data_IF_605124854130
#
_entry.id   IF_605124854130
#
_cell.length_a   1.000
_cell.length_b   1.000
_cell.length_c   1.000
_cell.angle_alpha   90.00
_cell.angle_beta   90.00
_cell.angle_gamma   90.00
#
_symmetry.space_group_name_H-M   'P 1'
#
loop_
_entity.id
_entity.type
_entity.pdbx_description
1 polymer ?
#
# COMPACT_ATOMS: atom_id res chain seq x y z
N UNK A 1 -9.49 -35.47 -35.53
CA UNK A 1 -10.89 -35.22 -34.77
C UNK A 1 -10.76 -37.12 -34.11
N UNK A 2 -11.66 -36.87 -32.74
CA UNK A 2 -11.76 -37.80 -31.59
C UNK A 2 -10.70 -37.95 -30.79
N UNK A 3 -10.66 -37.18 -30.19
CA UNK A 3 -9.15 -36.96 -28.69
C UNK A 3 -9.91 -36.17 -27.61
N UNK A 4 -10.59 -34.95 -27.96
CA UNK A 4 -11.75 -34.40 -27.22
C UNK A 4 -13.08 -35.05 -26.52
N UNK A 5 -13.71 -35.95 -26.71
CA UNK A 5 -14.34 -36.39 -26.37
C UNK A 5 -14.55 -37.38 -25.13
N UNK A 6 -13.42 -37.95 -24.64
CA UNK A 6 -12.91 -38.93 -23.12
C UNK A 6 -12.93 -38.40 -22.05
N UNK A 7 -12.38 -37.62 -22.16
CA UNK A 7 -11.96 -36.40 -21.06
C UNK A 7 -12.78 -35.73 -20.18
N UNK A 8 -14.00 -35.06 -20.93
CA UNK A 8 -15.54 -34.87 -20.30
C UNK A 8 -16.25 -35.34 -19.52
N UNK A 9 -15.86 -36.69 -20.07
CA UNK A 9 -17.17 -37.44 -19.18
C UNK A 9 -16.71 -38.15 -17.90
N UNK A 10 -15.61 -38.00 -17.73
CA UNK A 10 -14.48 -38.52 -16.28
C UNK A 10 -14.95 -37.48 -15.53
N UNK A 11 -14.91 -36.38 -15.53
CA UNK A 11 -15.31 -35.12 -14.61
C UNK A 11 -16.82 -35.39 -13.86
N UNK A 12 -17.85 -35.55 -14.48
CA UNK A 12 -19.16 -35.36 -14.37
C UNK A 12 -19.40 -36.58 -13.08
N UNK A 13 -18.97 -37.69 -13.00
CA UNK A 13 -19.35 -38.96 -12.22
C UNK A 13 -18.99 -38.78 -10.80
N UNK A 14 -18.04 -38.08 -10.88
CA UNK A 14 -17.11 -37.94 -9.52
C UNK A 14 -18.22 -36.90 -8.09
N UNK A 15 -19.33 -36.67 -8.66
CA UNK A 15 -20.07 -35.75 -7.98
C UNK A 15 -21.16 -36.40 -6.71
N UNK A 16 -21.15 -37.62 -7.03
CA UNK A 16 -21.98 -38.34 -5.92
C UNK A 16 -22.20 -39.25 -5.31
N UNK A 17 -21.14 -39.26 -4.36
CA UNK A 17 -20.75 -40.50 -3.37
C UNK A 17 -20.05 -40.49 -1.95
N UNK A 18 -21.02 -39.16 -1.39
CA UNK A 18 -20.19 -39.34 -0.05
C UNK A 18 -21.99 -38.02 0.30
N UNK A 19 -22.74 -39.43 0.63
CA UNK A 19 -23.81 -38.96 1.86
C UNK A 19 -23.08 -39.70 2.92
N UNK A 20 -23.99 -38.69 4.12
CA UNK A 20 -24.66 -39.37 5.16
C UNK A 20 -23.36 -40.40 6.11
N UNK A 21 -22.69 -40.11 6.61
CA UNK A 21 -22.77 -40.78 8.65
C UNK A 21 -22.94 -39.78 9.59
N UNK A 22 -24.03 -39.75 10.23
CA UNK A 22 -24.06 -38.97 11.46
C UNK A 22 -23.86 -40.62 12.66
N UNK A 23 -23.71 -40.55 13.82
CA UNK A 23 -23.19 -41.24 14.82
C UNK A 23 -23.45 -40.30 16.08
N UNK A 24 -24.16 -40.37 17.17
CA UNK A 24 -24.56 -39.89 18.49
C UNK A 24 -23.40 -40.14 19.12
N UNK A 25 -23.66 -39.43 20.46
CA UNK A 25 -23.46 -39.40 21.60
C UNK A 25 -23.01 -40.51 22.17
N UNK A 26 -21.77 -40.92 23.29
CA UNK A 26 -21.84 -40.84 24.70
C UNK A 26 -20.55 -40.59 25.73
N UNK A 27 -21.33 -40.28 26.50
CA UNK A 27 -20.47 -39.90 27.96
C UNK A 27 -19.85 -40.24 28.94
N UNK A 28 -18.42 -40.25 29.45
CA UNK A 28 -17.94 -39.98 30.93
C UNK A 28 -16.86 -40.52 31.40
N UNK A 29 -16.28 -39.25 32.37
CA UNK A 29 -15.69 -39.10 33.28
C UNK A 29 -14.28 -39.76 33.68
N UNK A 30 -13.27 -38.58 34.63
CA UNK A 30 -12.39 -38.99 35.52
C UNK A 30 -11.28 -39.42 35.35
N UNK A 31 -10.46 -38.72 35.43
CA UNK A 31 -8.87 -39.27 35.65
C UNK A 31 -8.11 -37.90 35.88
N UNK A 32 -8.57 -37.52 37.70
CA UNK A 32 -7.37 -36.54 38.30
C UNK A 32 -6.23 -37.53 38.53
N UNK A 33 -5.14 -36.94 37.89
CA UNK A 33 -3.84 -37.13 38.46
C UNK A 33 -2.63 -36.32 37.91
N UNK A 34 -2.27 -34.85 38.81
CA UNK A 34 -1.19 -34.69 38.84
C UNK A 34 0.08 -34.21 38.02
N UNK A 35 0.17 -33.58 37.16
CA UNK A 35 1.13 -32.88 36.99
C UNK A 35 2.21 -31.60 37.19
N UNK A 36 2.45 -30.93 38.16
CA UNK A 36 3.51 -29.88 38.54
C UNK A 36 4.82 -29.96 37.96
N UNK A 37 4.05 -28.95 36.69
CA UNK A 37 5.00 -29.22 35.02
C UNK A 37 4.67 -27.64 35.25
N UNK A 38 6.17 -26.74 35.52
CA UNK A 38 6.30 -25.07 34.98
C UNK A 38 5.60 -25.27 33.47
N UNK A 39 5.09 -24.58 32.83
CA UNK A 39 5.06 -24.01 31.87
C UNK A 39 5.91 -22.59 31.84
N UNK A 40 6.85 -22.59 31.33
CA UNK A 40 7.34 -21.46 30.24
C UNK A 40 6.27 -20.92 29.55
N UNK A 41 5.27 -20.46 29.77
CA UNK A 41 4.13 -19.56 28.72
C UNK A 41 5.10 -18.57 28.68
N UNK A 42 5.40 -18.72 27.09
CA UNK A 42 6.29 -17.28 26.29
C UNK A 42 5.10 -16.55 26.36
N UNK A 43 4.66 -15.23 27.26
CA UNK A 43 3.44 -14.01 27.06
C UNK A 43 3.49 -13.79 26.26
N UNK A 44 3.07 -14.06 25.47
CA UNK A 44 2.89 -13.31 23.72
C UNK A 44 1.64 -11.70 24.05
N UNK A 45 2.58 -11.11 24.10
CA UNK A 45 1.82 -9.34 24.35
C UNK A 45 1.92 -8.52 23.19
N UNK A 46 0.62 -8.14 23.18
CA UNK A 46 0.47 -7.09 21.73
C UNK A 46 -0.09 -5.73 22.15
N UNK A 47 0.55 -4.86 21.17
CA UNK A 47 0.59 -3.68 21.32
C UNK A 47 -0.59 -2.86 20.28
N UNK A 48 -0.71 -1.59 20.09
CA UNK A 48 -1.53 -0.88 19.52
C UNK A 48 -0.49 -0.02 18.70
N UNK A 49 -0.25 -0.26 17.48
CA UNK A 49 0.47 0.53 16.36
C UNK A 49 0.42 1.89 16.24
N UNK A 50 -0.54 2.45 16.94
CA UNK A 50 -1.08 4.01 17.33
C UNK A 50 -0.41 4.34 18.65
N UNK A 51 -1.16 3.54 19.78
CA UNK A 51 -0.98 3.71 21.01
C UNK A 51 -0.20 2.49 21.51
N UNK A 52 1.16 2.76 22.12
CA UNK A 52 2.13 1.78 22.39
C UNK A 52 2.38 1.63 23.60
N UNK A 53 1.33 2.49 24.53
CA UNK A 53 0.78 2.24 25.60
C UNK A 53 -0.49 1.43 25.92
N UNK A 54 -1.09 1.04 25.02
CA UNK A 54 -1.86 -0.15 25.19
C UNK A 54 -1.37 -1.80 24.69
N UNK A 55 -1.06 -2.26 25.73
CA UNK A 55 -0.70 -3.60 25.72
C UNK A 55 -2.07 -4.39 26.39
N UNK A 56 -1.81 -5.45 25.69
CA UNK A 56 -3.17 -7.13 25.58
C UNK A 56 -2.08 -8.39 25.68
N UNK A 57 -2.47 -9.65 26.45
CA UNK A 57 -2.10 -10.58 26.24
C UNK A 57 -2.55 -11.63 25.38
N UNK A 58 -3.90 -10.86 25.04
CA UNK A 58 -4.52 -11.48 23.93
C UNK A 58 -4.99 -10.79 22.25
N UNK A 59 -5.27 -11.25 21.13
CA UNK A 59 -5.43 -10.06 19.95
C UNK A 59 -6.64 -9.58 20.15
N UNK A 60 -6.62 -8.34 20.05
CA UNK A 60 -8.12 -8.01 19.43
C UNK A 60 -8.19 -6.70 19.15
N UNK A 61 -9.32 -5.58 19.54
CA UNK A 61 -9.19 -4.22 19.13
C UNK A 61 -8.65 -2.89 19.92
N UNK A 62 -7.71 -2.40 20.12
CA UNK A 62 -7.22 -1.13 20.54
C UNK A 62 -8.71 -0.42 21.56
N UNK A 63 -9.09 -0.45 22.22
CA UNK A 63 -10.15 0.28 23.23
C UNK A 63 -9.96 1.86 22.70
N UNK A 64 -8.91 2.87 22.29
CA UNK A 64 -8.30 4.17 21.74
C UNK A 64 -9.08 4.31 20.76
N UNK A 65 -8.60 3.46 19.26
CA UNK A 65 -9.05 3.93 18.07
C UNK A 65 -9.56 2.55 17.38
N UNK A 66 -9.92 1.65 17.94
CA UNK A 66 -10.67 0.34 17.06
C UNK A 66 -9.55 -0.30 16.10
N UNK A 67 -7.96 -0.34 16.38
CA UNK A 67 -7.11 -1.07 15.51
C UNK A 67 -7.35 -2.33 15.93
N UNK A 68 -6.63 -3.19 15.12
CA UNK A 68 -5.85 -4.60 15.63
C UNK A 68 -4.68 -4.31 16.70
N UNK A 69 -5.04 -5.10 17.65
CA UNK A 69 -3.53 -4.84 18.42
C UNK A 69 -2.69 -5.84 17.59
N UNK A 70 -1.19 -5.39 17.55
CA UNK A 70 -0.34 -6.57 17.17
C UNK A 70 0.86 -7.00 18.08
N UNK A 71 1.25 -8.21 17.54
CA UNK A 71 2.24 -8.99 18.77
C UNK A 71 4.01 -8.47 18.63
N UNK A 72 3.93 -8.44 19.50
CA UNK A 72 5.71 -7.78 20.05
C UNK A 72 5.96 -9.09 20.88
N UNK A 73 6.81 -9.26 19.43
CA UNK A 73 7.52 -10.33 19.56
C UNK A 73 9.09 -10.03 20.08
N UNK A 74 9.37 -10.51 21.30
CA UNK A 74 10.84 -10.32 21.83
C UNK A 74 12.38 -10.64 21.55
N UNK A 75 12.36 -10.17 20.20
CA UNK A 75 13.38 -10.46 19.12
C UNK A 75 13.94 -12.11 19.04
N UNK A 76 13.03 -12.50 18.66
CA UNK A 76 13.50 -13.02 17.33
C UNK A 76 13.23 -12.42 16.09
N UNK A 77 14.55 -12.38 15.28
CA UNK A 77 14.51 -11.97 13.98
C UNK A 77 13.70 -12.57 12.63
N UNK A 78 12.48 -11.69 12.57
CA UNK A 78 11.71 -12.17 11.37
C UNK A 78 12.70 -11.68 10.08
N UNK A 79 13.45 -12.61 10.26
CA UNK A 79 14.05 -12.59 8.52
C UNK A 79 13.44 -13.23 7.47
N UNK A 80 11.99 -11.89 7.12
CA UNK A 80 11.81 -12.20 5.89
C UNK A 80 12.80 -11.87 4.41
N UNK A 81 13.46 -13.00 4.49
CA UNK A 81 13.92 -13.24 3.26
C UNK A 81 13.03 -13.28 2.59
N UNK A 82 12.29 -12.04 2.22
CA UNK A 82 11.46 -11.35 0.37
C UNK A 82 13.04 -11.77 -0.14
N UNK A 83 13.41 -12.21 -1.09
CA UNK A 83 14.25 -11.55 -2.25
C UNK A 83 13.92 -11.15 -2.92
N UNK A 84 13.42 -9.57 -2.30
CA UNK A 84 13.77 -8.31 -3.35
C UNK A 84 15.10 -7.57 -2.72
N UNK A 85 15.81 -7.05 -4.00
CA UNK A 85 17.12 -6.75 -3.58
C UNK A 85 16.94 -5.18 -3.16
N UNK A 86 17.11 -5.15 -1.44
CA UNK A 86 17.06 -4.04 -1.41
C UNK A 86 18.14 -3.00 -1.39
N UNK A 87 17.62 -2.42 -2.66
CA UNK A 87 18.22 -1.44 -2.96
C UNK A 87 18.86 -0.09 -2.03
N UNK A 88 20.17 0.21 -2.10
CA UNK A 88 20.18 1.21 -1.25
C UNK A 88 19.72 2.61 -1.57
N UNK A 89 19.07 3.22 -0.31
CA UNK A 89 18.75 4.18 -0.58
C UNK A 89 19.23 5.54 -1.82
N UNK A 90 20.46 5.65 -1.84
CA UNK A 90 21.16 5.83 -3.63
C UNK A 90 20.69 5.15 -4.61
N UNK A 91 20.57 4.16 -4.55
CA UNK A 91 20.14 3.37 -6.23
C UNK A 91 18.66 3.45 -5.95
N UNK A 92 17.76 3.26 -4.52
CA UNK A 92 16.26 4.04 -4.94
C UNK A 92 15.89 4.90 -5.71
N UNK A 93 16.73 5.88 -5.03
CA UNK A 93 16.57 7.24 -6.00
C UNK A 93 17.28 7.27 -6.50
N UNK A 94 18.36 6.92 -7.63
CA UNK A 94 18.44 6.89 -8.76
C UNK A 94 17.74 6.12 -10.43
N UNK A 95 16.85 5.12 -9.54
CA UNK A 95 15.70 4.19 -9.84
C UNK A 95 14.80 5.11 -10.04
N UNK A 96 14.07 5.93 -9.06
CA UNK A 96 13.23 6.56 -8.92
C UNK A 96 13.61 8.17 -9.97
N UNK A 97 14.64 8.50 -10.15
CA UNK A 97 14.74 9.98 -11.33
C UNK A 97 14.49 8.91 -12.40
N UNK A 98 14.98 7.94 -13.07
CA UNK A 98 15.06 7.50 -14.26
C UNK A 98 13.74 6.83 -14.48
N UNK A 99 12.91 6.25 -13.88
CA UNK A 99 11.76 6.06 -13.90
C UNK A 99 10.95 7.37 -14.17
N UNK A 100 10.89 8.51 -13.18
CA UNK A 100 10.29 9.67 -13.47
C UNK A 100 10.93 10.52 -14.90
N UNK A 101 12.03 10.20 -15.34
CA UNK A 101 12.91 10.39 -16.66
C UNK A 101 12.19 9.91 -17.66
N UNK A 102 11.53 8.62 -17.27
CA UNK A 102 11.17 8.00 -18.32
C UNK A 102 9.73 8.20 -18.65
N UNK A 103 9.01 7.95 -17.93
CA UNK A 103 7.79 8.87 -17.55
C UNK A 103 7.57 10.01 -17.98
N UNK A 104 8.58 11.14 -18.16
CA UNK A 104 8.26 12.05 -18.42
C UNK A 104 8.26 12.25 -19.99
N UNK A 105 9.50 11.74 -20.75
CA UNK A 105 9.34 11.24 -22.50
C UNK A 105 8.23 10.90 -22.78
N UNK A 106 7.98 9.50 -21.93
CA UNK A 106 6.60 8.73 -22.39
C UNK A 106 4.96 9.20 -22.07
N UNK A 107 5.01 9.60 -20.81
CA UNK A 107 3.52 10.22 -20.43
C UNK A 107 3.74 11.94 -20.90
N UNK A 108 2.74 12.74 -21.12
CA UNK A 108 3.33 13.84 -21.52
C UNK A 108 3.32 14.43 -20.15
N UNK A 109 4.47 14.50 -19.38
CA UNK A 109 4.46 14.79 -18.22
C UNK A 109 5.53 16.20 -18.39
N UNK A 110 4.47 16.96 -18.79
CA UNK A 110 4.70 18.32 -18.89
C UNK A 110 4.82 18.88 -17.39
N UNK A 111 5.32 19.01 -16.69
CA UNK A 111 5.74 19.88 -15.42
C UNK A 111 5.75 21.17 -15.39
N UNK A 112 4.82 22.20 -14.47
CA UNK A 112 4.74 23.55 -15.25
C UNK A 112 6.30 24.20 -14.32
N UNK A 113 6.76 23.55 -13.92
CA UNK A 113 8.18 24.28 -13.32
C UNK A 113 9.13 23.39 -13.14
N UNK A 114 10.07 24.08 -13.06
CA UNK A 114 11.68 22.76 -13.35
C UNK A 114 11.87 21.88 -12.33
N UNK A 115 12.35 20.73 -12.69
CA UNK A 115 13.11 20.09 -11.58
C UNK A 115 13.18 20.81 -10.63
N UNK A 116 13.16 19.79 -9.12
CA UNK A 116 12.52 18.94 -9.13
C UNK A 116 11.27 18.84 -8.63
N UNK A 117 9.72 19.34 -9.69
CA UNK A 117 8.81 19.63 -9.40
C UNK A 117 7.84 18.62 -9.29
N UNK A 118 8.17 17.41 -8.53
CA UNK A 118 7.19 15.94 -9.13
C UNK A 118 6.25 16.00 -8.57
N UNK A 119 6.13 17.54 -7.39
CA UNK A 119 5.17 16.79 -6.39
C UNK A 119 3.49 16.45 -6.92
N UNK A 120 3.07 17.22 -8.08
CA UNK A 120 1.92 16.82 -8.60
C UNK A 120 1.66 15.23 -9.20
N UNK A 121 3.28 14.87 -9.45
CA UNK A 121 3.16 13.62 -10.09
C UNK A 121 2.80 12.47 -8.72
N UNK A 122 3.64 12.75 -7.97
CA UNK A 122 3.77 11.65 -7.03
C UNK A 122 2.57 11.85 -5.99
N UNK A 123 1.89 12.96 -6.03
CA UNK A 123 0.43 12.85 -5.14
C UNK A 123 -0.60 12.86 -5.49
N UNK A 124 -0.66 12.91 -7.68
CA UNK A 124 -2.41 13.22 -8.08
C UNK A 124 -2.06 11.96 -9.47
N UNK A 125 -0.91 11.19 -9.50
CA UNK A 125 -0.50 10.24 -10.52
C UNK A 125 -0.90 10.70 -11.91
N UNK A 126 -1.33 11.99 -12.09
CA UNK A 126 -1.14 12.63 -13.37
C UNK A 126 -0.99 14.24 -13.00
N UNK A 127 -0.92 14.99 -14.21
CA UNK A 127 -0.18 16.62 -14.86
C UNK A 127 -0.80 16.96 -15.10
N UNK A 128 -2.50 17.87 -15.12
CA UNK A 128 -3.06 18.72 -15.97
C UNK A 128 -2.54 20.08 -16.10
N UNK A 129 -1.87 20.23 -15.27
CA UNK A 129 -1.23 21.94 -14.66
C UNK A 129 -0.94 22.41 -16.27
N UNK A 130 0.02 21.76 -17.03
CA UNK A 130 0.34 22.52 -18.27
C UNK A 130 -0.91 22.49 -19.36
N UNK A 131 -1.33 21.93 -19.35
CA UNK A 131 -2.97 22.03 -20.44
C UNK A 131 -3.93 23.07 -19.59
N UNK A 132 -3.82 22.88 -18.55
CA UNK A 132 -4.71 24.06 -17.91
C UNK A 132 -4.04 25.70 -17.97
N UNK A 133 -2.83 25.78 -17.68
CA UNK A 133 -1.79 26.39 -17.53
C UNK A 133 -2.04 27.12 -19.07
N UNK A 134 -2.04 26.71 -20.24
CA UNK A 134 -2.00 26.94 -22.06
C UNK A 134 -2.92 26.91 -22.09
N UNK A 135 -4.33 26.81 -21.10
CA UNK A 135 -5.63 27.03 -21.75
C UNK A 135 -5.96 28.55 -20.43
N UNK A 136 -5.52 28.97 -20.05
CA UNK A 136 -4.89 30.26 -19.14
C UNK A 136 -5.86 29.84 -17.80
N UNK A 137 -5.67 29.13 -17.39
CA UNK A 137 -6.57 28.51 -16.31
C UNK A 137 -5.36 28.41 -14.88
N UNK A 138 -5.50 29.42 -14.08
CA UNK A 138 -4.85 29.81 -13.09
C UNK A 138 -4.29 28.53 -12.40
N UNK A 139 -3.29 28.64 -11.46
CA UNK A 139 -2.24 27.14 -10.74
C UNK A 139 -2.49 27.47 -9.32
N UNK A 140 -2.01 26.61 -8.14
CA UNK A 140 -2.01 26.49 -6.97
C UNK A 140 -0.99 27.71 -6.44
N UNK A 141 -0.47 27.38 -5.44
CA UNK A 141 0.24 28.65 -4.54
C UNK A 141 1.19 28.22 -4.81
N UNK A 142 1.99 27.16 -4.75
CA UNK A 142 3.33 26.92 -4.93
C UNK A 142 3.84 26.29 -6.45
N UNK A 143 2.81 26.68 -7.20
CA UNK A 143 3.37 26.30 -8.61
C UNK A 143 3.36 27.95 -9.06
N UNK A 144 2.75 28.88 -8.55
CA UNK A 144 2.07 30.19 -8.46
C UNK A 144 3.83 30.72 -8.35
N UNK A 145 3.94 30.74 -6.89
CA UNK A 145 5.45 31.01 -6.31
C UNK A 145 6.47 30.71 -7.42
N UNK A 146 6.64 28.88 -7.83
CA UNK A 146 7.65 28.69 -8.46
C UNK A 146 7.47 29.73 -10.06
N UNK A 147 6.83 29.86 -10.92
CA UNK A 147 6.49 31.24 -11.76
C UNK A 147 6.86 32.56 -11.15
N UNK A 148 6.99 32.67 -10.12
CA UNK A 148 7.34 34.00 -9.44
C UNK A 148 9.20 34.19 -9.22
N UNK A 149 9.16 33.01 -9.16
CA UNK A 149 10.78 32.74 -9.02
C UNK A 149 11.51 32.44 -10.11
N UNK A 150 10.70 32.12 -11.44
CA UNK A 150 11.14 31.95 -13.14
C UNK A 150 11.56 30.60 -13.33
N UNK A 151 10.96 29.81 -12.22
CA UNK A 151 11.36 28.07 -12.53
C UNK A 151 10.24 27.77 -13.97
N UNK A 152 9.04 28.74 -14.29
CA UNK A 152 8.42 28.32 -15.34
C UNK A 152 8.75 28.86 -16.69
N UNK A 153 9.46 29.70 -17.16
CA UNK A 153 10.21 30.64 -18.04
C UNK A 153 10.57 29.65 -19.06
N UNK A 154 11.14 28.49 -18.73
CA UNK A 154 11.32 27.46 -20.56
C UNK A 154 10.17 26.65 -21.03
N UNK A 155 8.76 27.43 -20.81
CA UNK A 155 7.67 26.69 -21.08
C UNK A 155 7.75 27.71 -22.51
N UNK A 156 7.69 27.17 -23.65
CA UNK A 156 7.02 27.98 -25.08
C UNK A 156 5.34 28.89 -24.46
N UNK A 157 5.57 30.04 -25.00
CA UNK A 157 4.35 30.54 -25.11
C UNK A 157 3.48 30.99 -23.77
N UNK A 158 4.40 30.92 -22.78
CA UNK A 158 3.66 30.80 -21.69
C UNK A 158 4.49 31.58 -20.39
N UNK A 159 4.20 33.18 -20.30
CA UNK A 159 5.12 33.95 -19.50
C UNK A 159 4.42 34.42 -18.23
N UNK A 160 5.66 35.14 -17.31
CA UNK A 160 5.20 34.82 -15.68
C UNK A 160 4.07 36.05 -15.58
N UNK A 161 3.71 36.80 -16.09
CA UNK A 161 2.36 37.54 -16.40
C UNK A 161 1.22 37.28 -16.54
N UNK A 162 1.18 36.13 -17.36
CA UNK A 162 -0.42 35.16 -17.86
C UNK A 162 -0.43 34.58 -16.89
N UNK A 163 0.70 34.46 -15.29
CA UNK A 163 0.11 33.18 -14.68
C UNK A 163 -0.50 33.97 -13.47
N UNK A 164 -2.06 32.93 -13.55
CA UNK A 164 -2.92 33.70 -12.80
C UNK A 164 -2.87 32.57 -10.99
N UNK A 165 -2.99 33.20 -10.00
CA UNK A 165 -2.90 31.97 -8.96
C UNK A 165 -4.42 32.02 -9.13
N UNK A 166 -4.57 30.56 -8.72
CA UNK A 166 -5.84 29.70 -8.22
C UNK A 166 -5.80 29.10 -6.54
N UNK A 167 -6.06 29.92 -5.75
CA UNK A 167 -6.41 29.20 -4.31
C UNK A 167 -7.47 27.84 -4.13
N UNK A 168 -8.43 28.27 -5.25
CA UNK A 168 -9.80 27.47 -4.86
C UNK A 168 -9.81 26.09 -5.34
N UNK A 169 -8.49 25.84 -6.35
CA UNK A 169 -8.70 24.70 -7.39
C UNK A 169 -7.96 23.24 -6.95
N UNK A 170 -7.21 23.20 -5.80
CA UNK A 170 -7.28 21.89 -5.25
C UNK A 170 -7.90 21.71 -3.86
N UNK A 171 -8.63 21.39 -4.20
CA UNK A 171 -9.37 20.55 -2.64
C UNK A 171 -8.96 19.20 -2.50
N UNK A 172 -7.83 18.85 -1.54
CA UNK A 172 -6.91 18.06 -1.26
C UNK A 172 -7.75 16.81 -0.40
#
# INVERSE_FOLDING_TARGET
>A
MRRASFVVTIVLMSFLAFGTHGRAQESQEKGKAESARHQQHDKEEYTCPMHPDVKSEKPGKCPKCGMSLVLIEEKGEATSKSSEQELSGKEKALLAKKLLAEAKEELVYNCCLKDPCDRCALDHQSCQCNKDLRAGKGVCSDCYAGWQMGQGEDIPGITKDKVKPNFHGHQH
#
